data_IF_371231844404
#
_entry.id   IF_371231844404
#
_cell.length_a   1.000
_cell.length_b   1.000
_cell.length_c   1.000
_cell.angle_alpha   90.00
_cell.angle_beta   90.00
_cell.angle_gamma   90.00
#
_symmetry.space_group_name_H-M   'P 1'
#
loop_
_entity.id
_entity.type
_entity.pdbx_description
1 polymer ?
#
# COMPACT_ATOMS: atom_id res chain seq x y z
N UNK A 1 1.18 19.24 -14.50
CA UNK A 1 1.54 18.94 -13.26
C UNK A 1 1.35 17.50 -12.51
N UNK A 2 2.77 17.21 -11.89
CA UNK A 2 3.01 15.25 -11.97
C UNK A 2 2.86 15.30 -10.36
N UNK A 3 2.09 14.41 -9.91
CA UNK A 3 0.88 14.23 -8.34
C UNK A 3 0.98 12.90 -8.32
N UNK A 4 1.90 12.13 -7.62
CA UNK A 4 2.53 10.74 -7.04
C UNK A 4 2.43 10.43 -6.11
N UNK A 5 0.91 9.54 -5.23
CA UNK A 5 0.65 9.36 -4.17
C UNK A 5 1.26 7.83 -3.57
N UNK A 6 2.18 7.39 -2.56
CA UNK A 6 1.96 5.62 -1.97
C UNK A 6 1.18 5.43 -1.23
N UNK A 7 -0.19 4.75 -1.11
CA UNK A 7 -0.34 3.94 -0.36
C UNK A 7 -0.40 2.86 0.65
N UNK A 8 0.63 2.78 1.67
CA UNK A 8 0.93 1.72 2.55
C UNK A 8 0.00 1.21 3.07
N UNK A 9 -0.57 0.03 2.95
CA UNK A 9 -1.54 -0.77 3.73
C UNK A 9 -1.06 -2.47 4.25
N UNK A 10 -1.43 -3.37 5.24
CA UNK A 10 -1.71 -4.49 4.75
C UNK A 10 -3.11 -4.66 5.16
N UNK A 11 -3.85 -5.42 4.89
CA UNK A 11 -5.26 -5.68 4.48
C UNK A 11 -6.25 -4.84 5.37
N UNK A 12 -6.01 -3.17 4.85
CA UNK A 12 -6.80 -2.10 5.07
C UNK A 12 -7.42 -1.68 4.16
N UNK A 13 -8.14 -2.21 3.15
CA UNK A 13 -8.92 -1.66 1.79
C UNK A 13 -7.99 -0.61 0.88
N UNK A 14 -6.71 -0.74 0.50
CA UNK A 14 -5.66 -0.13 -0.70
C UNK A 14 -6.74 -0.24 -1.94
N UNK A 15 -7.09 -1.32 -2.24
CA UNK A 15 -7.82 -1.64 -3.69
C UNK A 15 -9.19 -0.35 -3.30
N UNK A 16 -9.98 -1.00 -2.51
CA UNK A 16 -11.34 -0.07 -2.42
C UNK A 16 -10.76 1.65 -2.32
N UNK A 17 -9.87 1.96 -1.61
CA UNK A 17 -9.41 3.37 -1.60
C UNK A 17 -9.22 3.96 -3.04
N UNK A 18 -8.25 3.63 -3.67
CA UNK A 18 -7.56 3.75 -4.85
C UNK A 18 -8.86 3.51 -6.02
N UNK A 19 -10.17 2.91 -6.11
CA UNK A 19 -11.02 2.34 -7.07
C UNK A 19 -11.84 3.28 -6.76
N UNK A 20 -12.11 4.37 -5.64
CA UNK A 20 -12.84 5.33 -5.42
C UNK A 20 -12.13 6.81 -6.06
N UNK A 21 -10.63 7.12 -5.68
CA UNK A 21 -10.15 7.95 -5.38
C UNK A 21 -9.65 7.90 -7.50
N UNK A 22 -9.56 7.08 -8.00
CA UNK A 22 -9.65 7.29 -9.44
C UNK A 22 -11.22 7.49 -10.28
N UNK A 23 -12.29 6.97 -9.75
CA UNK A 23 -13.22 7.58 -10.09
C UNK A 23 -13.89 8.77 -9.99
N UNK A 24 -13.34 9.76 -9.05
CA UNK A 24 -13.39 11.05 -8.53
C UNK A 24 -12.17 11.49 -8.73
N UNK A 25 -11.31 11.49 -9.43
CA UNK A 25 -9.93 12.62 -9.88
C UNK A 25 -9.74 12.14 -11.20
N UNK A 26 -9.98 13.20 -12.11
CA UNK A 26 -9.38 13.63 -13.60
C UNK A 26 -7.92 13.25 -13.80
N UNK A 27 -7.71 12.71 -14.94
CA UNK A 27 -6.81 11.87 -15.36
C UNK A 27 -5.92 11.28 -14.17
N UNK A 28 -6.58 10.46 -13.34
CA UNK A 28 -5.43 9.28 -12.30
C UNK A 28 -5.75 7.88 -13.37
N UNK A 29 -4.20 7.61 -12.55
CA UNK A 29 -4.28 6.01 -13.08
C UNK A 29 -3.78 5.17 -11.78
N UNK A 30 -3.61 3.93 -11.66
CA UNK A 30 -3.57 3.29 -10.33
C UNK A 30 -2.78 2.32 -10.90
N UNK A 31 -1.16 1.83 -10.13
CA UNK A 31 -0.58 0.60 -10.36
C UNK A 31 -1.23 -0.50 -9.37
N UNK A 32 -1.01 -1.48 -9.03
CA UNK A 32 -1.13 -2.31 -8.12
C UNK A 32 0.34 -3.03 -8.18
N UNK A 33 1.07 -2.82 -7.28
CA UNK A 33 1.92 -3.55 -6.78
C UNK A 33 2.00 -4.73 -6.66
N UNK A 34 0.76 -5.74 -6.24
CA UNK A 34 0.61 -6.77 -6.74
C UNK A 34 1.01 -7.54 -7.68
N UNK A 35 1.39 -6.93 -9.06
CA UNK A 35 0.69 -7.53 -10.47
C UNK A 35 2.64 -7.45 -10.27
N UNK A 36 3.34 -7.62 -9.80
CA UNK A 36 5.00 -7.38 -10.11
C UNK A 36 5.92 -8.55 -8.77
N UNK A 37 4.44 -9.44 -8.79
CA UNK A 37 5.00 -10.50 -7.71
C UNK A 37 5.55 -11.47 -8.77
N UNK A 38 6.82 -12.24 -8.41
CA UNK A 38 6.95 -13.26 -8.88
C UNK A 38 6.12 -14.65 -8.64
N UNK A 39 6.05 -15.36 -9.83
CA UNK A 39 5.35 -16.99 -10.31
C UNK A 39 5.45 -17.45 -8.57
N UNK A 40 4.07 -18.23 -8.62
CA UNK A 40 3.84 -18.68 -6.97
C UNK A 40 5.20 -20.05 -6.59
N UNK A 41 5.79 -20.53 -8.21
CA UNK A 41 6.63 -21.66 -8.20
C UNK A 41 7.97 -21.06 -7.49
N UNK A 42 8.62 -19.82 -8.35
CA UNK A 42 9.69 -19.30 -7.84
C UNK A 42 9.76 -18.46 -6.33
N UNK A 43 9.01 -18.54 -5.50
CA UNK A 43 8.50 -17.66 -4.35
C UNK A 43 9.47 -18.76 -3.08
N UNK A 44 10.48 -18.77 -2.65
CA UNK A 44 11.83 -19.46 -1.88
C UNK A 44 10.49 -19.46 -0.61
N UNK A 45 10.84 -20.40 0.17
CA UNK A 45 10.68 -20.96 1.62
C UNK A 45 11.66 -20.61 2.42
N UNK A 46 11.59 -20.17 3.54
CA UNK A 46 12.29 -19.31 4.71
C UNK A 46 12.41 -20.48 5.42
N UNK A 47 13.42 -19.80 6.42
CA UNK A 47 13.65 -21.13 7.30
C UNK A 47 12.08 -21.83 8.57
N UNK A 48 11.51 -20.24 8.80
CA UNK A 48 10.32 -20.52 9.13
C UNK A 48 9.29 -21.33 8.25
N UNK A 49 9.80 -22.16 7.53
CA UNK A 49 9.14 -22.82 6.60
C UNK A 49 8.13 -22.39 6.08
N UNK A 50 7.58 -21.06 5.86
CA UNK A 50 6.45 -20.09 5.22
C UNK A 50 6.96 -19.59 3.53
N UNK A 51 6.74 -19.24 2.78
CA UNK A 51 6.74 -19.05 1.91
C UNK A 51 6.42 -17.55 1.89
N UNK A 52 7.90 -17.11 1.64
CA UNK A 52 8.61 -15.94 1.47
C UNK A 52 8.12 -14.39 0.69
N UNK A 53 6.55 -14.44 0.51
CA UNK A 53 6.04 -13.66 -0.32
C UNK A 53 6.12 -12.42 -0.50
N UNK A 54 6.56 -11.94 1.57
CA UNK A 54 7.17 -11.28 1.73
C UNK A 54 8.49 -10.63 1.69
N UNK A 55 9.15 -11.10 1.46
CA UNK A 55 10.93 -11.06 1.79
C UNK A 55 11.57 -10.54 0.60
N UNK A 56 11.07 -10.87 -0.81
CA UNK A 56 11.90 -10.60 -2.17
C UNK A 56 11.68 -9.25 -2.24
N UNK A 57 11.61 -8.06 -1.87
CA UNK A 57 12.23 -6.72 -1.60
C UNK A 57 12.10 -5.82 -0.46
N UNK A 58 12.88 -6.10 0.39
CA UNK A 58 13.37 -5.46 1.44
C UNK A 58 13.58 -4.53 1.60
N UNK A 59 12.77 -3.59 0.74
CA UNK A 59 12.76 -2.14 1.01
C UNK A 59 11.26 -1.61 0.71
N UNK A 60 9.75 -2.45 -0.03
CA UNK A 60 9.26 -1.48 -0.29
C UNK A 60 7.96 -2.63 0.03
N UNK A 61 7.27 -2.91 0.67
CA UNK A 61 6.08 -3.78 0.87
C UNK A 61 5.09 -3.28 1.98
N UNK A 62 4.34 -1.98 2.03
CA UNK A 62 3.17 -1.33 2.26
C UNK A 62 2.32 -0.92 1.36
N UNK A 63 3.05 -0.78 0.29
CA UNK A 63 2.31 1.22 -0.57
C UNK A 63 2.07 -0.32 -2.01
N UNK A 64 0.73 0.01 -1.53
CA UNK A 64 -0.02 -0.03 -3.33
C UNK A 64 0.37 1.33 -4.08
N UNK A 65 1.61 1.31 -5.12
CA UNK A 65 1.51 2.92 -5.68
C UNK A 65 0.60 3.21 -6.77
N UNK A 66 0.56 4.71 -5.70
CA UNK A 66 0.59 5.53 -7.12
C UNK A 66 -0.71 6.24 -8.13
N UNK A 67 -1.80 6.92 -7.45
CA UNK A 67 -1.97 7.81 -8.47
C UNK A 67 -1.45 8.60 -9.10
N UNK A 68 -1.29 8.47 -10.21
CA UNK A 68 -0.46 9.42 -10.81
C UNK A 68 -1.58 10.65 -12.00
N UNK A 69 -1.44 11.67 -11.64
CA UNK A 69 -2.02 12.82 -12.38
C UNK A 69 -1.08 13.34 -13.08
N UNK A 70 -1.48 13.26 -14.38
CA UNK A 70 -0.73 13.62 -15.50
C UNK A 70 -1.17 13.51 -16.92
N UNK A 71 -1.11 14.69 -17.79
CA UNK A 71 -1.78 14.89 -19.22
C UNK A 71 -0.55 13.36 -20.01
N UNK A 72 -1.20 12.72 -20.83
CA UNK A 72 -0.12 11.53 -21.01
C UNK A 72 0.92 11.74 -21.62
N UNK A 73 1.99 11.29 -21.28
CA UNK A 73 3.73 10.71 -21.81
C UNK A 73 3.64 9.97 -20.56
N UNK A 74 4.24 9.05 -21.21
CA UNK A 74 5.18 7.80 -20.79
C UNK A 74 5.63 7.87 -19.17
N UNK A 75 5.33 7.12 -18.23
CA UNK A 75 5.75 6.75 -17.15
C UNK A 75 7.29 5.86 -17.31
N UNK A 76 8.25 6.15 -17.03
CA UNK A 76 9.49 5.51 -16.87
C UNK A 76 9.38 5.24 -15.27
N UNK A 77 9.09 4.18 -15.00
CA UNK A 77 9.85 3.57 -13.73
C UNK A 77 11.29 3.61 -13.67
N UNK A 78 11.09 4.96 -12.95
CA UNK A 78 12.81 5.47 -12.03
C UNK A 78 12.50 4.62 -10.58
N UNK A 79 13.14 4.43 -9.80
CA UNK A 79 12.70 4.25 -8.46
C UNK A 79 11.71 5.01 -7.74
N UNK A 80 10.39 4.54 -7.47
CA UNK A 80 9.09 5.24 -7.50
C UNK A 80 9.15 5.72 -6.34
N UNK A 81 10.05 5.54 -5.02
CA UNK A 81 10.59 6.16 -3.73
C UNK A 81 10.70 7.72 -4.30
N UNK A 82 11.70 8.04 -4.80
CA UNK A 82 12.30 9.46 -5.55
C UNK A 82 11.28 10.06 -5.91
N UNK A 83 9.95 9.30 -6.53
CA UNK A 83 8.97 10.28 -7.37
C UNK A 83 7.76 10.71 -6.43
N UNK A 84 7.54 9.74 -5.69
CA UNK A 84 6.59 10.36 -4.94
C UNK A 84 6.22 11.21 -3.81
N UNK A 85 5.58 12.42 -3.81
CA UNK A 85 5.09 13.29 -3.85
C UNK A 85 4.28 13.69 -2.35
N UNK A 86 3.85 12.50 -1.95
CA UNK A 86 3.23 12.02 -0.64
C UNK A 86 2.69 10.48 -0.58
N UNK A 87 3.08 10.07 0.80
CA UNK A 87 2.96 9.00 1.18
C UNK A 87 1.72 8.87 2.34
N UNK A 88 1.00 8.15 2.35
CA UNK A 88 0.05 7.53 3.25
C UNK A 88 -0.17 5.98 3.88
N UNK A 89 -0.41 5.91 4.82
CA UNK A 89 0.41 4.55 5.56
C UNK A 89 -0.70 4.80 6.40
N UNK A 90 -1.75 2.95 5.57
CA UNK A 90 -3.46 2.48 6.67
C UNK A 90 -2.42 1.79 7.64
N UNK A 91 -2.76 2.04 8.88
CA UNK A 91 -2.33 1.52 9.77
C UNK A 91 -3.72 0.38 10.32
N UNK A 92 -3.61 -0.58 10.81
CA UNK A 92 -4.42 -1.30 11.59
C UNK A 92 -4.19 -2.33 12.64
N UNK A 93 -4.78 -2.30 14.06
CA UNK A 93 -4.55 -2.92 15.38
C UNK A 93 -4.63 -4.41 14.70
N UNK A 94 -3.61 -5.32 15.50
CA UNK A 94 -3.03 -6.68 15.23
C UNK A 94 -4.63 -7.79 15.15
N UNK A 95 -5.42 -7.34 15.92
CA UNK A 95 -6.88 -8.36 16.68
C UNK A 95 -7.74 -8.02 15.00
N UNK A 96 -7.91 -6.44 14.44
CA UNK A 96 -8.32 -6.15 13.23
C UNK A 96 -8.13 -6.85 11.94
N UNK A 97 -6.37 -6.90 11.78
CA UNK A 97 -5.54 -7.46 10.57
C UNK A 97 -6.10 -8.63 10.66
N UNK A 98 -6.31 -9.29 11.86
CA UNK A 98 -6.07 -10.92 11.42
C UNK A 98 -7.82 -11.51 11.31
N UNK A 99 -8.64 -10.59 11.78
CA UNK A 99 -10.03 -10.95 11.66
C UNK A 99 -10.41 -10.51 10.26
N UNK A 100 -9.86 -9.55 9.43
CA UNK A 100 -10.28 -9.27 7.93
C UNK A 100 -9.16 -10.26 7.26
N UNK A 101 -8.58 -10.80 7.47
CA UNK A 101 -7.48 -11.90 6.74
C UNK A 101 -8.38 -13.55 6.40
N UNK A 102 -9.26 -12.94 5.15
CA UNK A 102 -9.74 -13.70 4.57
C UNK A 102 -9.78 -14.57 3.41
N UNK A 103 -9.10 -15.54 3.32
CA UNK A 103 -8.84 -15.70 1.51
C UNK A 103 -9.32 -17.34 1.26
N UNK A 104 -9.90 -17.25 0.12
CA UNK A 104 -9.91 -18.33 -0.72
C UNK A 104 -9.54 -19.28 0.33
N UNK A 105 -8.51 -19.87 0.13
CA UNK A 105 -7.71 -20.27 0.61
C UNK A 105 -7.26 -20.40 2.33
N UNK A 106 -7.71 -20.87 3.23
CA UNK A 106 -7.04 -20.55 4.92
C UNK A 106 -5.75 -20.03 4.96
N UNK A 107 -5.31 -19.62 5.52
CA UNK A 107 -3.74 -19.83 5.52
C UNK A 107 -3.50 -21.00 6.46
N UNK A 108 -2.46 -21.44 6.43
CA UNK A 108 -1.80 -22.70 7.51
C UNK A 108 -1.45 -22.27 8.85
N UNK A 109 -1.70 -23.18 9.27
CA UNK A 109 -1.90 -22.96 11.36
C UNK A 109 0.13 -21.99 11.43
N UNK A 110 -0.44 -20.92 12.71
CA UNK A 110 0.46 -20.38 12.59
C UNK A 110 1.24 -19.50 11.67
N UNK A 111 0.89 -19.34 10.46
CA UNK A 111 1.47 -18.17 9.47
C UNK A 111 1.57 -17.42 9.80
N UNK A 112 0.31 -16.23 10.24
CA UNK A 112 0.02 -15.13 10.70
C UNK A 112 0.54 -14.74 11.37
N UNK A 113 0.62 -15.48 12.84
CA UNK A 113 1.55 -15.23 13.67
C UNK A 113 2.82 -15.24 13.89
N UNK A 114 3.05 -15.62 13.03
CA UNK A 114 5.09 -16.49 12.95
C UNK A 114 5.60 -15.83 11.70
N UNK A 115 4.81 -15.42 11.03
CA UNK A 115 5.52 -15.26 9.43
C UNK A 115 4.51 -13.11 8.96
N UNK A 116 3.69 -13.49 9.42
CA UNK A 116 2.73 -11.93 8.83
C UNK A 116 3.01 -10.98 9.83
N UNK A 117 2.59 -11.46 10.73
CA UNK A 117 2.42 -10.08 11.39
C UNK A 117 3.89 -9.91 11.69
N UNK A 118 5.08 -10.33 12.14
CA UNK A 118 5.97 -10.02 12.42
C UNK A 118 6.78 -9.12 10.95
N UNK A 119 6.65 -9.77 9.62
CA UNK A 119 7.02 -9.24 8.39
C UNK A 119 6.30 -7.65 8.94
N UNK A 120 5.04 -7.97 9.30
CA UNK A 120 4.48 -6.35 8.77
C UNK A 120 4.95 -5.31 9.63
N UNK A 121 5.11 -5.99 11.23
CA UNK A 121 6.23 -5.17 12.25
C UNK A 121 7.18 -4.74 11.70
N UNK A 122 7.86 -5.07 11.12
CA UNK A 122 9.14 -4.97 10.12
C UNK A 122 9.31 -3.81 9.42
N UNK A 123 8.47 -4.36 8.54
CA UNK A 123 7.75 -3.51 7.50
C UNK A 123 7.09 -1.77 8.06
N UNK A 124 6.48 -1.58 8.95
CA UNK A 124 5.98 -0.55 9.60
C UNK A 124 7.51 0.23 9.98
N UNK A 125 7.97 -0.15 10.84
CA UNK A 125 9.63 0.65 11.42
C UNK A 125 10.32 0.77 10.31
N UNK A 126 9.98 0.03 9.34
CA UNK A 126 11.22 0.64 7.96
C UNK A 126 10.28 2.11 7.42
N UNK A 127 9.10 1.87 7.41
CA UNK A 127 8.45 3.38 6.85
C UNK A 127 8.32 4.59 7.87
N UNK A 128 8.30 4.08 9.27
CA UNK A 128 8.39 5.29 10.31
C UNK A 128 9.60 5.76 9.89
N UNK A 129 10.73 4.89 9.47
CA UNK A 129 12.35 5.17 9.64
C UNK A 129 12.87 5.97 8.27
N UNK A 130 11.91 5.95 7.38
CA UNK A 130 11.72 6.47 5.67
C UNK A 130 10.95 7.90 5.60
N UNK A 131 10.59 8.21 6.83
CA UNK A 131 9.48 9.79 6.85
C UNK A 131 8.46 9.51 6.23
N UNK A 132 7.27 8.36 6.54
CA UNK A 132 5.79 8.91 5.78
C UNK A 132 5.63 9.86 6.35
N UNK A 133 4.55 10.44 5.04
CA UNK A 133 3.92 12.09 5.17
C UNK A 133 2.66 12.26 6.49
N UNK A 134 1.95 10.96 6.21
CA UNK A 134 0.48 10.96 6.94
C UNK A 134 0.48 9.12 7.08
N UNK A 135 0.08 9.40 8.33
CA UNK A 135 -0.51 7.96 8.89
C UNK A 135 -2.06 8.29 9.13
N UNK A 136 -2.69 6.60 8.65
CA UNK A 136 -3.76 6.76 8.56
C UNK A 136 -4.49 5.40 9.88
N UNK A 137 -5.35 5.72 9.95
CA UNK A 137 -6.10 5.16 10.89
C UNK A 137 -6.93 4.05 10.15
N UNK A 138 -6.84 2.65 9.74
CA UNK A 138 -7.46 1.43 9.16
C UNK A 138 -8.85 1.09 9.75
N UNK A 139 -8.82 1.39 10.84
CA UNK A 139 -9.96 0.48 11.45
C UNK A 139 -11.51 2.02 11.05
N UNK A 140 -11.17 3.19 10.96
CA UNK A 140 -12.35 4.22 10.17
C UNK A 140 -13.16 3.73 8.59
N UNK A 141 -14.36 4.51 8.78
CA UNK A 141 -14.95 3.85 7.83
C UNK A 141 -13.90 4.10 6.43
N UNK A 142 -14.39 3.19 5.39
CA UNK A 142 -14.14 3.68 3.82
C UNK A 142 -14.54 4.88 3.72
N UNK A 143 -15.63 5.61 3.58
CA UNK A 143 -15.53 7.25 3.59
C UNK A 143 -15.07 7.98 4.59
N UNK A 144 -14.54 7.77 5.40
CA UNK A 144 -13.63 8.64 6.27
C UNK A 144 -12.98 8.92 6.01
N UNK A 145 -11.97 7.44 5.24
CA UNK A 145 -10.49 6.81 5.06
C UNK A 145 -10.49 8.16 3.19
N UNK A 146 -11.40 7.87 2.24
CA UNK A 146 -11.73 8.23 1.00
C UNK A 146 -11.50 9.65 1.21
N UNK A 147 -12.85 10.55 2.21
CA UNK A 147 -13.14 12.00 2.06
C UNK A 147 -11.18 12.66 2.66
N UNK A 148 -10.87 11.82 3.65
CA UNK A 148 -9.58 12.69 4.12
C UNK A 148 -8.73 12.52 2.98
N UNK A 149 -8.02 11.38 2.42
CA UNK A 149 -6.77 11.40 1.40
C UNK A 149 -7.53 12.01 0.08
N UNK A 150 -8.99 12.47 -0.16
CA UNK A 150 -9.31 13.08 -1.39
C UNK A 150 -9.07 14.36 -1.03
N UNK A 151 -9.65 15.04 -0.04
CA UNK A 151 -9.40 16.36 0.30
C UNK A 151 -8.00 16.43 0.41
N UNK A 152 -7.05 15.94 1.15
CA UNK A 152 -5.67 16.28 1.24
C UNK A 152 -4.96 16.48 -0.36
N UNK A 153 -5.60 15.05 -1.41
CA UNK A 153 -5.22 15.63 -2.34
C UNK A 153 -5.66 16.71 -3.28
N UNK A 154 -6.75 17.52 -2.59
CA UNK A 154 -7.21 18.87 -3.62
C UNK A 154 -7.08 19.49 -3.32
N UNK A 155 -6.59 19.80 -2.07
CA UNK A 155 -5.51 20.78 -0.94
C UNK A 155 -4.51 21.15 -1.56
N UNK A 156 -3.34 19.79 -1.91
CA UNK A 156 -2.27 19.80 -2.42
C UNK A 156 -2.69 20.38 -3.96
N UNK A 157 -3.29 19.90 -4.97
CA UNK A 157 -3.72 19.92 -6.33
C UNK A 157 -3.35 21.90 -5.98
N UNK A 158 -4.58 22.25 -5.17
CA UNK A 158 -4.75 23.59 -5.10
C UNK A 158 -3.69 24.75 -4.77
N UNK A 159 -3.02 24.17 -4.17
CA UNK A 159 -1.86 25.11 -3.28
C UNK A 159 -0.70 25.07 -4.76
N UNK A 160 -0.79 24.06 -5.61
CA UNK A 160 0.42 23.88 -6.57
C UNK A 160 -0.12 24.69 -8.11
N UNK A 161 -1.26 24.68 -8.06
CA UNK A 161 -1.56 25.77 -9.43
C UNK A 161 -1.32 27.42 -8.99
#
# INVERSE_FOLDING_TARGET
>A
MKYIIGIGVTNGGKTTLTNRLIKNLPNCCVVHQDDFFKPRDQIEVGEDGFKQYDCLLKLWRPVSFVICMQNRHNLTLNPLIDVLNQRYFISIPYEECKKRRKYMVPDPPGLFDGHVWPMYLQHKNIMEESAVDVQLDGTKSKEQLFNFVYGDILNYIQKSL
#
